data_IF_468210398693
#
_entry.id   IF_468210398693
#
_cell.length_a   1.000
_cell.length_b   1.000
_cell.length_c   1.000
_cell.angle_alpha   90.00
_cell.angle_beta   90.00
_cell.angle_gamma   90.00
#
_symmetry.space_group_name_H-M   'P 1'
#
loop_
_entity.id
_entity.type
_entity.pdbx_description
1 polymer ?
#
# COMPACT_ATOMS: atom_id res chain seq x y z
N UNK A 1 17.56 -14.51 0.13
CA UNK A 1 16.71 -14.53 -0.47
C UNK A 1 15.76 -15.99 -0.12
N UNK A 2 14.60 -15.86 0.69
CA UNK A 2 13.79 -16.59 1.08
C UNK A 2 13.40 -17.35 -0.32
N UNK A 3 13.17 -18.62 -0.93
CA UNK A 3 12.81 -19.07 -1.90
C UNK A 3 11.11 -18.98 -1.67
N UNK A 4 10.53 -18.72 -3.07
CA UNK A 4 8.76 -18.78 -3.24
C UNK A 4 8.43 -20.16 -2.87
N UNK A 5 7.31 -20.62 -2.47
CA UNK A 5 7.27 -21.99 -1.69
C UNK A 5 7.29 -22.53 -3.56
N UNK A 6 6.98 -23.66 -3.07
CA UNK A 6 7.05 -24.65 -4.80
C UNK A 6 5.53 -24.69 -5.19
N UNK A 7 4.37 -24.89 -4.33
CA UNK A 7 3.10 -24.65 -4.86
C UNK A 7 2.28 -23.50 -4.86
N UNK A 8 1.23 -23.58 -6.15
CA UNK A 8 0.86 -22.20 -5.70
C UNK A 8 -0.48 -22.58 -4.44
N UNK A 9 -0.76 -23.66 -3.82
CA UNK A 9 -1.07 -23.19 -2.59
C UNK A 9 -0.20 -22.44 -1.40
N UNK A 10 0.90 -23.11 -1.56
CA UNK A 10 1.72 -22.82 -0.39
C UNK A 10 1.77 -20.90 -0.66
N UNK A 11 2.16 -20.47 -2.47
CA UNK A 11 2.94 -19.48 -2.43
C UNK A 11 1.11 -18.60 -1.97
N UNK A 12 -0.12 -18.60 -1.86
CA UNK A 12 -1.37 -18.21 -1.87
C UNK A 12 -1.47 -17.84 -0.33
N UNK A 13 -1.02 -19.24 0.48
CA UNK A 13 -1.14 -19.22 2.25
C UNK A 13 0.26 -18.23 2.59
N UNK A 14 0.98 -18.32 2.01
CA UNK A 14 2.56 -17.38 2.29
C UNK A 14 2.04 -15.85 2.53
N UNK A 15 1.47 -15.85 1.09
CA UNK A 15 0.94 -14.50 0.98
C UNK A 15 -0.51 -13.52 1.49
N UNK A 16 -0.94 -14.83 2.34
CA UNK A 16 -2.22 -14.31 3.67
C UNK A 16 -1.71 -13.81 4.65
N UNK A 17 -0.93 -15.05 5.07
CA UNK A 17 -0.17 -14.47 6.02
C UNK A 17 1.17 -13.05 5.70
N UNK A 18 1.51 -12.88 4.64
CA UNK A 18 2.12 -11.75 4.45
C UNK A 18 1.38 -10.09 4.73
N UNK A 19 -0.23 -10.55 3.97
CA UNK A 19 -1.26 -9.22 4.05
C UNK A 19 -1.81 -9.00 5.85
N UNK A 20 -1.69 -10.39 6.34
CA UNK A 20 -2.09 -10.55 7.54
C UNK A 20 -0.88 -9.69 8.59
N UNK A 21 0.27 -9.49 8.36
CA UNK A 21 1.35 -9.37 8.90
C UNK A 21 1.50 -7.90 8.74
N UNK A 22 1.07 -7.21 7.66
CA UNK A 22 1.22 -6.12 7.04
C UNK A 22 0.06 -5.43 7.77
N UNK A 23 -1.49 -5.57 7.35
CA UNK A 23 -2.18 -5.38 8.14
C UNK A 23 -2.44 -4.80 9.96
N UNK A 24 -1.59 -5.94 10.59
CA UNK A 24 -1.10 -5.78 11.66
C UNK A 24 -0.34 -4.72 12.12
N UNK A 25 1.14 -4.69 10.74
CA UNK A 25 2.10 -3.93 11.10
C UNK A 25 1.38 -1.98 10.86
N UNK A 26 1.01 -2.14 9.62
CA UNK A 26 -0.13 -0.79 9.53
C UNK A 26 -1.18 -0.21 10.71
N UNK A 27 -2.39 -0.70 10.98
CA UNK A 27 -2.40 -0.80 12.58
C UNK A 27 -1.16 -0.06 13.77
N UNK A 28 -0.23 -0.84 13.97
CA UNK A 28 0.40 -0.28 15.09
C UNK A 28 1.09 1.45 14.23
N UNK A 29 1.36 1.20 13.33
CA UNK A 29 2.19 2.55 13.15
C UNK A 29 1.20 3.45 12.80
N UNK A 30 -0.47 3.42 12.74
CA UNK A 30 -1.00 4.20 12.39
C UNK A 30 -1.36 4.79 13.96
N UNK A 31 -1.49 3.58 14.87
CA UNK A 31 -1.94 4.05 16.56
C UNK A 31 -0.39 4.81 17.07
N UNK A 32 0.69 4.54 16.06
CA UNK A 32 1.93 5.17 17.10
C UNK A 32 2.01 6.43 16.54
N UNK A 33 1.73 6.98 15.24
CA UNK A 33 1.81 7.84 14.45
C UNK A 33 1.61 9.63 15.32
N UNK A 34 3.08 10.19 15.29
CA UNK A 34 2.27 11.72 15.75
C UNK A 34 1.70 12.51 14.67
N UNK A 35 2.13 12.20 13.65
CA UNK A 35 2.06 13.21 12.42
C UNK A 35 0.28 12.51 12.04
N UNK A 36 -0.70 13.31 11.40
CA UNK A 36 -1.71 13.12 11.22
C UNK A 36 -1.97 12.51 9.87
N UNK A 37 -1.34 13.54 9.03
CA UNK A 37 -1.16 12.55 7.56
C UNK A 37 -0.65 11.37 7.46
N UNK A 38 0.58 11.12 8.35
CA UNK A 38 1.62 9.52 8.39
C UNK A 38 0.30 8.79 8.83
N UNK A 39 -0.82 9.11 9.87
CA UNK A 39 -1.56 8.27 10.69
C UNK A 39 -2.76 8.04 9.18
N UNK A 40 -3.27 8.44 8.52
CA UNK A 40 -3.90 8.48 7.50
C UNK A 40 -3.66 7.84 6.42
N UNK A 41 -2.46 7.85 5.91
CA UNK A 41 -1.58 6.63 5.19
C UNK A 41 -1.28 5.56 5.44
N UNK A 42 -1.19 5.46 6.62
CA UNK A 42 -1.19 4.27 7.43
C UNK A 42 -2.60 3.30 7.93
N UNK A 43 -3.89 3.79 7.91
CA UNK A 43 -5.00 3.87 8.18
C UNK A 43 -5.61 3.07 6.44
N UNK A 44 -5.19 3.68 5.72
CA UNK A 44 -5.65 3.79 4.39
C UNK A 44 -4.71 2.47 3.71
N UNK A 45 -3.67 2.18 4.23
CA UNK A 45 -2.84 0.77 3.83
C UNK A 45 -3.61 -0.16 4.18
N UNK A 46 -3.88 -0.71 5.67
CA UNK A 46 -4.42 -1.43 6.56
C UNK A 46 -5.79 -1.76 6.04
N UNK A 47 -6.85 -0.82 5.18
CA UNK A 47 -8.00 -1.28 4.59
C UNK A 47 -7.69 -1.61 3.23
N UNK A 48 -6.49 -1.59 2.50
CA UNK A 48 -5.93 -2.21 1.29
C UNK A 48 -5.59 -3.76 1.70
N UNK A 49 -4.69 -3.94 2.33
CA UNK A 49 -4.47 -5.51 2.75
C UNK A 49 -5.54 -6.22 3.43
N UNK A 50 -6.59 -5.56 3.55
CA UNK A 50 -7.86 -6.49 4.23
C UNK A 50 -8.80 -6.99 2.67
N UNK A 51 -8.39 -5.87 1.67
CA UNK A 51 -8.91 -5.99 0.35
C UNK A 51 -7.82 -7.09 -0.48
N UNK A 52 -6.31 -7.09 -0.23
CA UNK A 52 -5.82 -7.92 -1.05
C UNK A 52 -6.13 -9.50 -0.35
N UNK A 53 -5.78 -9.37 1.09
CA UNK A 53 -6.36 -10.76 1.59
C UNK A 53 -7.58 -11.80 1.52
N UNK A 54 -9.19 -10.52 0.72
CA UNK A 54 -10.36 -11.05 0.53
C UNK A 54 -10.13 -11.47 -0.77
N UNK A 55 -9.11 -10.67 -1.85
CA UNK A 55 -8.60 -11.35 -3.21
C UNK A 55 -8.30 -12.78 -3.24
N UNK A 56 -7.25 -12.65 -2.40
CA UNK A 56 -6.51 -14.02 -2.03
C UNK A 56 -7.09 -15.41 -1.59
N UNK A 57 -8.06 -14.80 -0.55
CA UNK A 57 -9.01 -15.97 -0.33
C UNK A 57 -9.48 -16.43 -1.22
N UNK A 58 -10.11 -15.38 -2.27
CA UNK A 58 -10.80 -15.92 -3.36
C UNK A 58 -10.46 -16.85 -4.45
N UNK A 59 -9.13 -16.89 -4.91
CA UNK A 59 -7.79 -17.45 -5.11
C UNK A 59 -7.68 -18.77 -4.92
N UNK A 60 -7.80 -18.57 -3.38
CA UNK A 60 -7.66 -20.10 -2.94
C UNK A 60 -8.96 -21.20 -2.97
N UNK A 61 -9.96 -20.80 -2.59
CA UNK A 61 -11.56 -20.79 -2.35
C UNK A 61 -11.65 -21.32 -4.02
N UNK A 62 -11.13 -21.73 -5.35
CA UNK A 62 -10.83 -21.63 -6.75
C UNK A 62 -12.28 -21.47 -6.99
N UNK A 63 -12.73 -19.55 -6.89
CA UNK A 63 -13.37 -19.00 -7.68
C UNK A 63 -12.99 -19.00 -8.75
N UNK A 64 -14.22 -18.34 -9.57
CA UNK A 64 -14.01 -18.60 -11.72
C UNK A 64 -13.52 -17.22 -11.79
N UNK A 65 -12.85 -16.96 -12.87
CA UNK A 65 -11.84 -15.94 -13.55
C UNK A 65 -12.94 -14.76 -13.15
N UNK A 66 -14.38 -14.88 -13.50
CA UNK A 66 -15.29 -13.84 -13.55
C UNK A 66 -15.16 -12.82 -12.38
N UNK A 67 -15.07 -13.87 -11.02
CA UNK A 67 -15.57 -12.94 -10.07
C UNK A 67 -14.26 -12.20 -9.37
N UNK A 68 -12.84 -12.81 -10.24
CA UNK A 68 -11.61 -12.38 -9.55
C UNK A 68 -11.34 -11.01 -10.48
N UNK A 69 -11.87 -11.04 -11.71
CA UNK A 69 -11.69 -10.08 -12.67
C UNK A 69 -12.83 -9.05 -12.28
N UNK A 70 -14.09 -8.95 -11.63
CA UNK A 70 -15.03 -8.09 -11.01
C UNK A 70 -13.97 -7.61 -9.48
N UNK A 71 -13.46 -8.21 -8.97
CA UNK A 71 -13.00 -7.70 -8.10
C UNK A 71 -11.91 -7.15 -7.96
N UNK A 72 -11.19 -7.15 -8.75
CA UNK A 72 -10.12 -6.25 -9.37
C UNK A 72 -10.47 -4.73 -10.04
N UNK A 73 -11.74 -5.21 -10.92
CA UNK A 73 -12.06 -3.64 -11.64
C UNK A 73 -12.86 -3.08 -10.45
N UNK A 74 -13.45 -3.56 -9.51
CA UNK A 74 -13.67 -2.30 -8.62
C UNK A 74 -12.49 -2.35 -7.38
N UNK A 75 -11.60 -2.57 -7.54
CA UNK A 75 -10.35 -2.01 -6.66
C UNK A 75 -10.13 -0.51 -6.90
N UNK A 76 -9.85 -0.11 -6.00
CA UNK A 76 -9.77 1.33 -5.83
C UNK A 76 -7.90 2.22 -5.95
N UNK A 77 -7.40 1.12 -7.68
CA UNK A 77 -6.51 1.44 -7.87
C UNK A 77 -6.35 2.96 -8.62
N UNK A 78 -6.33 3.43 -7.38
CA UNK A 78 -6.41 5.23 -7.74
C UNK A 78 -4.73 6.14 -7.91
N UNK A 79 -4.18 6.62 -8.97
CA UNK A 79 -3.20 7.26 -8.83
C UNK A 79 -2.48 7.79 -7.92
N UNK A 80 -1.51 7.22 -7.39
CA UNK A 80 -0.60 7.84 -6.44
C UNK A 80 -0.90 9.43 -5.75
N UNK A 81 -0.97 9.95 -6.70
CA UNK A 81 -1.13 11.60 -6.67
C UNK A 81 -2.29 11.79 -5.83
N UNK A 82 -3.44 11.40 -6.33
CA UNK A 82 -4.81 11.47 -6.31
C UNK A 82 -4.61 10.90 -4.99
N UNK A 83 -4.77 9.58 -4.59
CA UNK A 83 -4.57 9.11 -3.20
C UNK A 83 -4.03 9.68 -2.23
N UNK A 84 -2.58 10.49 -2.37
CA UNK A 84 -1.91 11.36 -1.45
C UNK A 84 -3.08 12.65 -1.44
N UNK A 85 -3.33 13.02 -2.66
CA UNK A 85 -4.65 14.27 -1.63
C UNK A 85 -5.71 13.69 -1.45
N UNK A 86 -6.66 12.53 -1.19
CA UNK A 86 -6.87 12.36 -0.41
C UNK A 86 -6.91 11.95 0.91
N UNK A 87 -5.88 11.76 1.54
CA UNK A 87 -5.50 11.16 2.34
C UNK A 87 -4.79 12.52 2.98
N UNK A 88 -4.62 13.32 2.74
CA UNK A 88 -4.25 14.98 2.96
C UNK A 88 -5.18 15.62 3.51
N UNK A 89 -6.24 15.70 2.38
CA UNK A 89 -7.76 16.17 2.63
C UNK A 89 -8.50 15.40 4.35
N UNK A 90 -8.52 14.03 3.95
CA UNK A 90 -8.95 13.52 5.60
C UNK A 90 -8.13 13.98 6.63
N UNK A 91 -6.61 14.32 6.57
CA UNK A 91 -6.01 14.39 7.36
C UNK A 91 -6.45 15.78 7.91
N UNK A 92 -6.60 16.88 7.40
CA UNK A 92 -7.27 18.13 7.57
C UNK A 92 -6.07 19.15 7.85
N UNK A 93 -6.35 20.18 8.44
CA UNK A 93 -5.77 20.75 9.36
C UNK A 93 -4.68 21.18 10.16
N UNK A 94 -4.92 19.53 10.30
CA UNK A 94 -3.97 18.64 11.43
C UNK A 94 -2.53 18.39 10.48
N UNK A 95 -2.87 18.13 9.32
CA UNK A 95 -1.66 18.23 8.39
C UNK A 95 -0.84 18.96 7.86
N UNK A 96 -1.35 20.37 7.90
CA UNK A 96 -0.98 21.68 7.61
C UNK A 96 0.11 22.60 9.01
N UNK A 97 0.03 21.59 10.33
CA UNK A 97 0.04 22.32 11.37
C UNK A 97 1.68 21.72 11.78
N UNK A 98 2.01 21.32 10.93
CA UNK A 98 3.94 20.22 11.34
C UNK A 98 4.86 21.44 11.05
N UNK A 99 5.31 21.39 12.20
CA UNK A 99 6.85 22.43 12.33
C UNK A 99 7.94 21.48 12.03
N UNK A 100 8.43 20.44 12.07
CA UNK A 100 9.34 19.67 12.43
C UNK A 100 9.15 17.61 12.44
N UNK A 101 9.82 17.30 12.10
CA UNK A 101 9.91 15.84 11.65
C UNK A 101 9.86 14.88 12.83
N UNK A 102 9.34 14.32 12.95
CA UNK A 102 9.07 13.15 14.07
C UNK A 102 9.59 11.73 13.78
N UNK A 103 11.12 11.46 14.22
CA UNK A 103 12.09 10.05 14.08
C UNK A 103 11.58 9.02 14.01
N UNK A 104 10.60 8.84 14.92
CA UNK A 104 9.96 7.60 14.91
C UNK A 104 8.39 7.56 13.82
N UNK A 105 8.37 8.59 13.09
CA UNK A 105 7.38 8.55 12.32
C UNK A 105 7.91 8.62 10.68
N UNK A 106 9.01 8.79 10.48
CA UNK A 106 9.91 8.91 9.42
C UNK A 106 10.64 7.38 9.62
N UNK A 107 10.66 6.44 10.46
CA UNK A 107 11.44 5.45 10.27
C UNK A 107 10.24 4.66 10.31
N UNK A 108 9.34 4.70 10.83
CA UNK A 108 7.77 3.61 10.46
C UNK A 108 7.70 3.64 8.72
N UNK A 109 7.56 4.99 7.58
CA UNK A 109 8.02 4.90 6.89
C UNK A 109 9.15 3.84 6.11
N UNK A 110 10.02 4.08 6.30
CA UNK A 110 10.81 3.60 5.64
C UNK A 110 10.53 1.93 6.39
N UNK A 111 10.27 1.63 7.19
CA UNK A 111 10.03 -0.35 7.42
C UNK A 111 9.00 -0.44 6.67
N UNK A 112 8.02 0.47 6.72
CA UNK A 112 6.99 0.15 5.28
C UNK A 112 7.62 -0.12 4.47
N UNK A 113 8.13 0.90 3.57
CA UNK A 113 8.67 0.73 2.20
C UNK A 113 9.53 -0.49 2.03
N UNK A 114 10.16 -0.76 3.07
CA UNK A 114 10.92 -2.24 2.60
C UNK A 114 10.32 -3.36 2.81
N UNK A 115 8.44 -3.21 3.53
CA UNK A 115 7.47 -3.95 3.58
C UNK A 115 7.18 -4.64 2.43
N UNK A 116 6.61 -3.56 1.72
CA UNK A 116 5.95 -3.04 0.31
C UNK A 116 6.88 -3.76 -0.88
N UNK A 117 7.62 -3.34 -0.59
CA UNK A 117 9.00 -4.08 -1.90
C UNK A 117 9.38 -5.40 -1.62
N UNK A 118 9.07 -6.27 -0.25
CA UNK A 118 8.73 -7.54 -0.25
C UNK A 118 7.84 -8.00 -0.62
N UNK A 119 6.45 -7.30 -0.87
CA UNK A 119 4.92 -7.59 -1.00
C UNK A 119 5.15 -7.82 -2.99
N UNK A 120 5.97 -6.15 -3.35
CA UNK A 120 6.10 -6.68 -4.42
C UNK A 120 6.83 -7.57 -5.18
N UNK A 121 7.87 -7.54 -4.88
CA UNK A 121 9.16 -9.05 -5.28
C UNK A 121 8.01 -10.33 -4.97
N UNK A 122 7.73 -10.36 -4.29
CA UNK A 122 6.60 -12.00 -3.98
C UNK A 122 5.41 -12.13 -4.97
N UNK A 123 4.92 -10.99 -5.16
CA UNK A 123 3.78 -11.31 -5.95
C UNK A 123 4.09 -11.08 -7.58
N UNK A 124 5.36 -10.53 -8.04
CA UNK A 124 5.65 -10.14 -9.18
C UNK A 124 6.45 -11.53 -9.42
N UNK A 125 7.36 -12.32 -9.02
CA UNK A 125 7.59 -13.90 -8.66
C UNK A 125 6.34 -14.85 -9.13
N UNK A 126 5.17 -14.59 -8.24
CA UNK A 126 3.83 -15.25 -8.07
C UNK A 126 3.52 -15.24 -9.77
N UNK A 127 3.24 -13.91 -10.01
CA UNK A 127 2.75 -13.71 -11.28
C UNK A 127 3.33 -14.56 -12.93
N UNK A 128 4.68 -14.92 -12.62
CA UNK A 128 5.21 -15.44 -13.20
C UNK A 128 5.50 -16.74 -13.38
N UNK A 129 5.11 -17.59 -12.40
CA UNK A 129 5.28 -18.56 -11.85
C UNK A 129 3.24 -19.46 -12.33
N UNK A 130 2.57 -18.55 -12.11
CA UNK A 130 1.44 -18.56 -12.52
C UNK A 130 1.30 -19.49 -13.69
N UNK A 131 0.39 -20.59 -13.50
CA UNK A 131 -0.16 -21.43 -15.00
C UNK A 131 -1.80 -20.66 -14.99
N UNK A 132 -2.19 -20.76 -14.44
CA UNK A 132 -3.49 -20.17 -14.87
C UNK A 132 -3.74 -18.93 -14.78
N UNK A 133 -4.75 -18.52 -15.54
CA UNK A 133 -5.19 -16.92 -15.60
C UNK A 133 -5.94 -16.52 -14.40
N UNK A 134 -6.71 -17.18 -13.36
CA UNK A 134 -7.07 -16.77 -12.51
C UNK A 134 -5.87 -16.51 -11.16
N UNK A 135 -4.91 -17.12 -10.93
CA UNK A 135 -4.06 -16.63 -10.43
C UNK A 135 -3.37 -15.90 -10.65
N UNK A 136 -2.55 -15.58 -12.32
CA UNK A 136 -1.95 -14.76 -13.14
C UNK A 136 -2.56 -12.96 -12.61
N UNK A 137 -4.09 -13.25 -12.80
CA UNK A 137 -4.85 -12.10 -12.68
C UNK A 137 -4.35 -11.05 -11.39
N UNK A 138 -4.87 -12.50 -10.73
CA UNK A 138 -4.69 -11.93 -8.94
C UNK A 138 -3.22 -10.98 -8.98
N UNK A 139 -2.09 -12.05 -8.62
CA UNK A 139 -0.80 -11.63 -8.48
C UNK A 139 -0.14 -10.09 -9.17
N UNK A 140 -1.03 -10.25 -10.62
CA UNK A 140 -0.48 -8.62 -11.52
C UNK A 140 -1.57 -8.04 -10.51
N UNK A 141 -2.22 -7.95 -9.92
CA UNK A 141 -2.61 -6.85 -9.52
C UNK A 141 -2.62 -6.58 -8.74
N UNK A 142 -2.11 -7.14 -7.62
CA UNK A 142 -1.33 -7.27 -6.17
C UNK A 142 -0.05 -6.48 -6.97
N UNK A 143 0.70 -6.90 -7.36
CA UNK A 143 1.77 -6.60 -8.11
C UNK A 143 2.15 -4.88 -7.96
N UNK A 144 0.91 -4.74 -8.73
CA UNK A 144 0.24 -3.41 -9.36
C UNK A 144 0.18 -1.97 -7.73
N UNK A 145 -0.35 -2.87 -6.44
CA UNK A 145 -1.40 -2.13 -5.32
C UNK A 145 0.16 -1.97 -4.64
N UNK A 146 1.07 -3.25 -4.38
CA UNK A 146 2.18 -3.15 -3.17
C UNK A 146 3.26 -1.89 -4.21
N UNK A 147 3.02 -1.96 -5.44
CA UNK A 147 3.96 -0.85 -6.32
C UNK A 147 3.64 0.61 -5.97
N UNK A 148 2.16 0.54 -5.89
CA UNK A 148 1.51 2.43 -5.85
C UNK A 148 1.69 2.17 -3.95
N UNK A 149 1.47 1.60 -3.13
CA UNK A 149 1.78 1.49 -2.07
C UNK A 149 3.16 2.04 -1.48
N UNK A 150 4.34 1.32 -1.99
CA UNK A 150 5.51 1.91 -1.81
C UNK A 150 5.41 3.00 -2.24
N UNK A 151 5.09 3.87 -3.33
CA UNK A 151 5.21 4.93 -4.01
C UNK A 151 4.52 5.97 -3.12
N UNK A 152 3.38 5.52 -2.62
CA UNK A 152 2.86 6.92 -1.90
C UNK A 152 3.62 6.80 -0.35
N UNK A 153 4.08 5.55 0.22
CA UNK A 153 4.81 5.71 1.30
C UNK A 153 5.90 6.58 0.95
N UNK A 154 6.81 6.41 -0.37
CA UNK A 154 7.78 7.23 -0.24
C UNK A 154 7.28 8.86 -1.01
N UNK A 155 6.11 8.92 -1.06
CA UNK A 155 5.81 10.72 -0.98
C UNK A 155 5.37 11.09 0.16
N UNK A 156 4.62 10.28 0.93
CA UNK A 156 4.55 10.56 2.32
C UNK A 156 5.75 10.77 3.34
N UNK A 157 6.70 9.59 3.18
CA UNK A 157 8.30 9.98 3.83
C UNK A 157 8.87 11.38 3.22
N UNK A 158 8.77 11.79 2.22
CA UNK A 158 9.16 12.88 1.34
C UNK A 158 8.74 14.29 2.25
N UNK A 159 7.52 14.24 2.47
CA UNK A 159 6.59 15.23 3.00
C UNK A 159 6.80 15.68 4.61
N UNK A 160 6.80 14.01 5.04
CA UNK A 160 7.51 14.33 6.83
C UNK A 160 8.64 14.21 6.89
N UNK A 161 9.80 14.83 6.09
CA UNK A 161 10.85 14.67 6.05
C UNK A 161 11.58 16.24 5.74
N UNK A 162 11.07 16.70 4.85
CA UNK A 162 11.17 18.19 4.39
C UNK A 162 9.74 18.48 3.89
N UNK A 163 8.79 19.22 4.57
CA UNK A 163 7.43 20.04 3.94
C UNK A 163 7.94 20.64 3.25
N UNK A 164 8.74 21.73 3.54
CA UNK A 164 9.14 23.05 2.43
C UNK A 164 9.28 22.76 1.50
N UNK A 165 10.43 21.82 1.07
CA UNK A 165 11.15 21.91 0.04
C UNK A 165 10.01 20.92 -1.03
N UNK A 166 9.95 19.82 -0.30
CA UNK A 166 8.32 18.97 -0.81
C UNK A 166 7.30 19.89 -1.62
N UNK A 167 6.78 20.74 -0.81
CA UNK A 167 5.88 21.96 -1.70
C UNK A 167 6.38 22.92 -2.68
N UNK A 168 7.62 23.07 -2.63
CA UNK A 168 8.91 23.65 -3.72
C UNK A 168 8.67 22.77 -4.73
N UNK A 169 9.01 21.70 -4.67
CA UNK A 169 8.94 20.43 -5.76
C UNK A 169 7.92 20.24 -6.14
N UNK A 170 6.79 20.31 -5.49
CA UNK A 170 5.27 19.94 -6.22
C UNK A 170 4.77 21.02 -6.80
N UNK A 171 5.09 22.23 -6.74
CA UNK A 171 4.47 23.30 -7.28
C UNK A 171 3.39 23.46 -8.07
N UNK A 172 1.99 24.03 -7.56
CA UNK A 172 0.86 23.92 -8.00
C UNK A 172 -0.40 23.52 -6.64
N UNK A 173 -0.33 23.15 -6.00
CA UNK A 173 -1.22 22.35 -4.69
C UNK A 173 -1.42 23.52 -3.97
N UNK A 174 -0.84 24.57 -3.53
CA UNK A 174 -1.60 25.76 -2.34
C UNK A 174 -1.92 27.07 -3.44
N UNK A 175 -1.80 27.02 -4.64
CA UNK A 175 -2.57 28.16 -5.18
C UNK A 175 -3.79 27.92 -6.37
N UNK A 176 -4.90 27.35 -6.02
CA UNK A 176 -6.19 27.45 -6.77
C UNK A 176 -7.21 27.10 -5.39
N UNK A 177 -6.94 28.38 -4.50
CA UNK A 177 -7.84 28.73 -3.09
C UNK A 177 -8.15 29.98 -3.73
N UNK A 178 -8.87 31.01 -4.97
CA UNK A 178 -9.50 32.13 -4.71
C UNK A 178 -11.39 32.01 -5.14
#
# INVERSE_FOLDING_TARGET
MTELPETMEDIVKFALQLEQDGLQMYRNFAQKSKDAFGKKTFEGLAEDEMQHMELLRKVYGKCGIKEVEEIVAKSKDEPVRQRFKTIFQQAGEEAHKRTEANPSDTEAMRVAMEFEKRGYDLYNEAQQKAKGDIERTAFKHLTLMEKHHYELLQETFEYLNDTGNWFMKNEGWMFEGG
#
